data_IF_806356126483
#
_entry.id   IF_806356126483
#
_cell.length_a   1.000
_cell.length_b   1.000
_cell.length_c   1.000
_cell.angle_alpha   90.00
_cell.angle_beta   90.00
_cell.angle_gamma   90.00
#
_symmetry.space_group_name_H-M   'P 1'
#
loop_
_entity.id
_entity.type
_entity.pdbx_description
1 polymer ?
#
# COMPACT_ATOMS: atom_id res chain seq x y z
N UNK A 1 10.29 -26.37 4.74
CA UNK A 1 10.13 -24.66 4.62
C UNK A 1 8.77 -24.79 5.35
N UNK A 2 8.04 -25.57 5.39
CA UNK A 2 6.24 -25.20 5.64
C UNK A 2 6.11 -24.88 6.92
N UNK A 3 6.54 -25.94 7.78
CA UNK A 3 6.76 -25.62 9.44
C UNK A 3 7.15 -24.15 9.70
N UNK A 4 8.47 -23.62 8.85
CA UNK A 4 8.91 -22.62 9.66
C UNK A 4 8.09 -21.60 9.03
N UNK A 5 7.47 -21.03 7.82
CA UNK A 5 6.81 -20.02 7.16
C UNK A 5 5.34 -20.04 7.76
N UNK A 6 4.87 -21.43 8.24
CA UNK A 6 3.63 -21.70 9.26
C UNK A 6 3.89 -20.50 10.39
N UNK A 7 5.06 -21.20 10.71
CA UNK A 7 5.27 -20.48 12.66
C UNK A 7 5.71 -18.97 12.35
N UNK A 8 5.96 -18.99 11.39
CA UNK A 8 6.38 -17.14 10.79
C UNK A 8 5.00 -16.45 10.75
N UNK A 9 4.22 -16.79 9.72
CA UNK A 9 2.50 -16.32 9.72
C UNK A 9 1.63 -16.49 10.85
N UNK A 10 2.08 -17.34 12.31
CA UNK A 10 1.26 -17.61 13.35
C UNK A 10 1.92 -16.56 14.19
N UNK A 11 3.04 -16.09 14.21
CA UNK A 11 4.06 -15.38 15.58
C UNK A 11 3.61 -14.17 14.59
N UNK A 12 3.64 -13.58 13.32
CA UNK A 12 3.56 -12.28 12.98
C UNK A 12 1.88 -11.73 13.16
N UNK A 13 0.99 -12.94 13.20
CA UNK A 13 -0.52 -12.62 12.84
C UNK A 13 -0.78 -12.76 14.59
N UNK A 14 -0.45 -13.48 15.03
CA UNK A 14 -0.95 -13.58 16.55
C UNK A 14 -0.21 -13.08 18.02
N UNK A 15 1.13 -13.34 17.64
CA UNK A 15 1.87 -13.53 19.35
C UNK A 15 1.79 -11.88 19.03
N UNK A 16 2.73 -11.36 17.86
CA UNK A 16 3.28 -9.71 17.89
C UNK A 16 2.61 -8.84 18.15
N UNK A 17 1.06 -8.70 17.33
CA UNK A 17 -0.15 -7.98 17.98
C UNK A 17 -0.63 -8.17 19.22
N UNK A 18 -0.75 -9.55 19.97
CA UNK A 18 -1.23 -9.37 20.87
C UNK A 18 0.09 -8.82 22.05
N UNK A 19 1.35 -8.31 21.55
CA UNK A 19 2.20 -7.79 22.52
C UNK A 19 1.89 -6.44 23.16
N UNK A 20 0.75 -6.17 22.51
CA UNK A 20 0.74 -4.19 21.91
C UNK A 20 1.70 -3.75 21.04
N UNK A 21 1.24 -2.61 20.90
CA UNK A 21 2.08 -1.31 20.33
C UNK A 21 1.45 0.11 21.15
N UNK A 22 2.75 0.79 21.42
CA UNK A 22 2.65 1.87 21.90
C UNK A 22 2.19 2.85 20.76
N UNK A 23 2.09 2.73 19.37
CA UNK A 23 1.63 3.39 18.37
C UNK A 23 0.56 1.77 17.43
N UNK A 24 -0.63 2.56 17.51
CA UNK A 24 -1.59 1.60 16.87
C UNK A 24 -2.58 2.47 15.57
N UNK A 25 -2.15 2.04 14.79
CA UNK A 25 -2.86 2.94 13.10
C UNK A 25 -4.31 2.56 13.75
N UNK A 26 -4.72 1.45 14.14
CA UNK A 26 -6.12 0.99 13.85
C UNK A 26 -7.02 2.39 15.09
N UNK A 27 -6.44 2.72 16.47
CA UNK A 27 -6.75 3.22 17.37
C UNK A 27 -7.41 4.35 16.67
N UNK A 28 -7.14 5.58 15.83
CA UNK A 28 -7.83 6.70 15.04
C UNK A 28 -9.08 6.14 14.25
N UNK A 29 -8.90 5.18 13.54
CA UNK A 29 -9.69 3.91 12.90
C UNK A 29 -10.78 3.68 13.78
N UNK A 30 -11.01 3.01 14.63
CA UNK A 30 -11.87 2.51 14.73
C UNK A 30 -12.52 3.84 15.63
N UNK A 31 -11.80 5.05 16.16
CA UNK A 31 -12.73 6.03 16.90
C UNK A 31 -13.36 6.52 15.93
N UNK A 32 -12.73 6.58 14.75
CA UNK A 32 -13.71 7.26 13.83
C UNK A 32 -14.57 6.71 13.42
N UNK A 33 -14.68 5.47 12.94
CA UNK A 33 -16.09 4.52 12.76
C UNK A 33 -16.83 4.97 13.96
N UNK A 34 -16.13 4.68 15.42
CA UNK A 34 -17.44 5.12 16.66
C UNK A 34 -18.17 6.40 17.03
N UNK A 35 -17.50 7.31 16.36
CA UNK A 35 -17.96 8.45 15.96
C UNK A 35 -19.00 9.05 14.87
N UNK A 36 -18.62 8.00 13.63
CA UNK A 36 -19.50 8.04 12.75
C UNK A 36 -20.79 7.79 13.06
N UNK A 37 -20.89 6.43 13.69
CA UNK A 37 -21.96 5.74 13.75
C UNK A 37 -23.29 6.54 15.22
N UNK A 38 -22.29 7.51 16.39
CA UNK A 38 -22.97 8.29 17.08
C UNK A 38 -23.32 9.39 16.90
N UNK A 39 -22.77 10.37 15.06
CA UNK A 39 -23.42 11.19 14.71
C UNK A 39 -22.47 12.19 15.39
N UNK A 40 -21.05 11.80 15.62
CA UNK A 40 -20.31 12.92 15.87
C UNK A 40 -19.13 13.39 15.10
N UNK A 41 -18.52 14.30 15.53
CA UNK A 41 -17.46 14.93 14.70
C UNK A 41 -16.39 13.69 14.65
N UNK A 42 -15.52 13.73 13.29
CA UNK A 42 -14.48 12.97 12.92
C UNK A 42 -13.22 13.72 12.83
N UNK A 43 -13.41 14.67 11.85
CA UNK A 43 -12.32 15.66 11.48
C UNK A 43 -11.87 16.49 12.27
N UNK A 44 -12.00 16.16 13.66
CA UNK A 44 -11.82 17.24 15.12
C UNK A 44 -10.30 16.93 15.15
N UNK A 45 -9.73 16.31 15.30
CA UNK A 45 -7.89 15.91 15.56
C UNK A 45 -7.28 17.33 15.76
N UNK A 46 -6.50 16.91 16.84
CA UNK A 46 -5.23 18.00 16.49
C UNK A 46 -4.20 17.54 16.28
N UNK A 47 -3.60 17.86 15.77
CA UNK A 47 -2.42 17.72 14.73
C UNK A 47 -0.80 18.37 15.26
N UNK A 48 -1.00 18.82 16.36
CA UNK A 48 0.22 19.12 17.28
C UNK A 48 1.45 17.96 17.88
N UNK A 49 0.92 16.81 17.92
CA UNK A 49 1.86 15.74 18.06
C UNK A 49 1.76 14.94 17.55
N UNK A 50 2.58 13.70 17.92
CA UNK A 50 2.95 12.24 16.73
C UNK A 50 2.22 11.37 16.95
N UNK A 51 0.98 11.42 17.58
CA UNK A 51 0.39 10.18 17.78
C UNK A 51 0.16 9.57 15.92
N UNK A 52 -0.58 8.76 15.69
CA UNK A 52 -1.10 8.08 14.95
C UNK A 52 -2.69 8.68 14.57
N UNK A 53 -2.84 9.66 13.09
CA UNK A 53 -4.10 10.41 13.00
C UNK A 53 -5.01 9.71 12.49
N UNK A 54 -6.30 10.02 12.41
CA UNK A 54 -6.96 9.92 11.22
C UNK A 54 -6.82 10.18 9.86
N UNK A 55 -6.69 9.78 8.64
CA UNK A 55 -6.46 10.77 7.74
C UNK A 55 -7.24 9.96 6.14
N UNK A 56 -7.98 9.23 6.84
CA UNK A 56 -9.17 8.64 5.58
C UNK A 56 -9.90 9.43 5.11
N UNK A 57 -10.41 9.61 3.80
CA UNK A 57 -11.70 10.36 3.51
C UNK A 57 -12.64 9.91 3.86
N UNK A 58 -13.64 10.80 3.62
CA UNK A 58 -15.20 10.28 4.14
C UNK A 58 -15.94 8.84 3.75
N UNK A 59 -15.39 8.66 2.57
CA UNK A 59 -15.83 7.19 1.86
C UNK A 59 -14.99 5.95 2.56
N UNK A 60 -13.57 6.59 2.53
CA UNK A 60 -12.84 5.78 3.92
C UNK A 60 -13.42 5.45 5.38
N UNK A 61 -13.87 6.60 5.35
CA UNK A 61 -15.14 6.41 6.93
C UNK A 61 -16.33 5.55 6.70
N UNK A 62 -17.15 5.82 5.84
CA UNK A 62 -18.19 4.67 5.55
C UNK A 62 -17.59 3.09 5.39
N UNK A 63 -16.73 2.98 4.25
CA UNK A 63 -15.71 1.45 4.49
C UNK A 63 -15.38 0.82 5.98
N UNK A 64 -15.00 1.52 7.14
CA UNK A 64 -14.74 1.56 8.44
C UNK A 64 -15.71 1.07 9.25
N UNK A 65 -16.76 2.23 9.11
CA UNK A 65 -18.09 1.77 10.18
C UNK A 65 -18.58 0.70 10.58
N UNK A 66 -18.51 -0.28 9.69
CA UNK A 66 -18.82 -1.54 10.38
C UNK A 66 -17.69 -1.84 11.67
N UNK A 67 -16.40 -1.68 11.91
CA UNK A 67 -15.72 -1.92 13.09
C UNK A 67 -15.84 -0.88 13.72
N UNK A 68 -16.77 -0.04 13.81
CA UNK A 68 -17.45 0.84 15.51
C UNK A 68 -18.48 0.06 16.00
N UNK A 69 -19.02 -1.08 15.55
CA UNK A 69 -20.29 -1.93 16.45
C UNK A 69 -19.62 -3.24 17.26
N UNK A 70 -18.53 -3.61 16.67
CA UNK A 70 -17.73 -3.99 18.01
C UNK A 70 -16.86 -3.20 18.68
N UNK A 71 -16.77 -3.79 20.09
CA UNK A 71 -15.62 -3.41 20.94
C UNK A 71 -14.49 -3.60 20.38
N UNK A 72 -13.66 -2.66 21.09
CA UNK A 72 -12.33 -2.21 20.81
C UNK A 72 -11.49 -3.59 20.31
N UNK A 73 -11.24 -4.56 21.44
CA UNK A 73 -10.13 -5.14 20.80
C UNK A 73 -10.75 -6.29 19.97
N UNK A 74 -12.19 -6.68 19.75
CA UNK A 74 -12.89 -8.04 19.35
C UNK A 74 -12.44 -7.19 17.53
N UNK A 75 -13.15 -6.14 17.39
CA UNK A 75 -12.69 -5.00 16.17
C UNK A 75 -11.11 -5.02 15.74
N UNK A 76 -10.19 -4.82 16.38
CA UNK A 76 -8.88 -4.79 16.14
C UNK A 76 -8.63 -5.82 15.60
N UNK A 77 -8.65 -7.57 16.46
CA UNK A 77 -8.24 -8.55 15.97
C UNK A 77 -8.76 -9.01 14.84
N UNK A 78 -10.22 -8.44 14.62
CA UNK A 78 -11.20 -9.02 12.98
C UNK A 78 -10.28 -8.06 12.00
N UNK A 79 -9.78 -7.14 12.43
CA UNK A 79 -9.45 -5.86 11.38
C UNK A 79 -7.84 -6.65 10.98
N UNK A 80 -6.94 -7.59 12.03
CA UNK A 80 -5.63 -7.75 11.88
C UNK A 80 -5.93 -9.21 10.85
N UNK A 81 -6.77 -10.11 10.97
CA UNK A 81 -7.29 -11.08 10.53
C UNK A 81 -7.86 -11.12 9.14
N UNK A 82 -8.19 -10.24 9.06
CA UNK A 82 -8.60 -9.66 7.35
C UNK A 82 -7.93 -9.62 6.53
N UNK A 83 -6.63 -8.23 7.09
CA UNK A 83 -5.18 -8.56 7.00
C UNK A 83 -4.32 -9.72 6.43
N UNK A 84 -4.46 -10.25 7.56
CA UNK A 84 -3.51 -11.91 7.56
C UNK A 84 -4.19 -12.35 5.92
N UNK A 85 -5.46 -12.34 6.13
CA UNK A 85 -6.15 -13.01 4.95
C UNK A 85 -5.83 -12.68 3.64
N UNK A 86 -6.06 -11.57 3.61
CA UNK A 86 -5.60 -10.63 2.64
C UNK A 86 -4.41 -11.18 2.14
N UNK A 87 -3.31 -10.47 2.89
CA UNK A 87 -1.65 -11.01 2.73
C UNK A 87 -2.05 -12.46 1.88
N UNK A 88 -2.39 -13.57 2.65
CA UNK A 88 -2.00 -14.83 2.43
C UNK A 88 -2.85 -15.34 0.94
N UNK A 89 -4.09 -14.50 0.74
CA UNK A 89 -4.74 -14.64 -0.59
C UNK A 89 -3.79 -13.63 -2.12
N UNK A 90 -3.36 -12.77 -1.75
CA UNK A 90 -2.12 -11.86 -2.56
C UNK A 90 -1.16 -12.95 -2.50
N UNK A 91 -0.51 -13.59 -1.64
CA UNK A 91 0.93 -14.13 -1.75
C UNK A 91 0.22 -15.42 -2.57
N UNK A 92 -0.89 -15.90 -2.91
CA UNK A 92 -1.15 -17.28 -2.83
C UNK A 92 -1.47 -16.68 -4.89
N UNK A 93 -2.18 -15.72 -4.88
CA UNK A 93 -2.33 -15.01 -6.23
C UNK A 93 -1.00 -14.41 -6.80
N UNK A 94 0.38 -14.40 -6.31
CA UNK A 94 1.19 -14.10 -6.93
C UNK A 94 2.04 -15.58 -7.74
N UNK A 95 2.11 -16.49 -6.34
CA UNK A 95 2.52 -17.38 -6.37
C UNK A 95 2.30 -18.45 -8.30
N UNK A 96 0.50 -18.13 -8.44
CA UNK A 96 -0.16 -18.03 -9.99
C UNK A 96 0.10 -17.44 -10.97
N UNK A 97 0.46 -16.14 -10.66
CA UNK A 97 0.69 -15.32 -11.53
C UNK A 97 2.31 -15.67 -12.55
N UNK A 98 3.22 -16.15 -11.28
CA UNK A 98 4.23 -16.65 -11.94
C UNK A 98 4.57 -18.13 -12.19
N UNK A 99 3.22 -18.91 -12.32
CA UNK A 99 3.12 -20.26 -12.44
C UNK A 99 3.79 -21.10 -11.28
N UNK A 100 4.00 -20.30 -10.24
CA UNK A 100 4.30 -21.37 -9.02
C UNK A 100 3.23 -22.54 -8.91
N UNK A 101 3.71 -23.83 -8.32
CA UNK A 101 3.03 -24.45 -7.28
C UNK A 101 2.91 -24.69 -6.16
N UNK A 102 1.42 -24.86 -5.53
CA UNK A 102 1.93 -24.50 -4.01
C UNK A 102 2.58 -25.94 -3.83
N UNK A 103 2.71 -26.94 -4.10
CA UNK A 103 3.99 -28.38 -3.77
C UNK A 103 5.03 -27.86 -4.18
N UNK A 104 5.55 -26.55 -5.12
CA UNK A 104 7.02 -25.93 -4.95
C UNK A 104 7.73 -25.78 -3.81
N UNK A 105 8.57 -26.18 -3.84
CA UNK A 105 9.51 -25.02 -2.55
C UNK A 105 9.64 -23.68 -2.33
N UNK A 106 9.26 -23.12 -3.71
CA UNK A 106 9.30 -21.57 -3.94
C UNK A 106 7.93 -20.99 -3.10
N UNK A 107 6.63 -21.83 -2.99
CA UNK A 107 5.55 -21.53 -1.98
C UNK A 107 6.21 -21.17 -0.23
N UNK A 108 6.60 -22.33 -0.15
CA UNK A 108 6.78 -21.72 1.83
C UNK A 108 8.02 -20.75 1.48
N UNK A 109 9.22 -20.67 0.86
CA UNK A 109 9.95 -19.74 0.85
C UNK A 109 9.42 -18.63 0.51
N UNK A 110 8.98 -18.38 -0.36
CA UNK A 110 8.06 -17.00 -0.55
C UNK A 110 7.14 -15.98 0.31
N UNK A 111 6.52 -17.22 0.98
CA UNK A 111 5.53 -17.10 2.08
C UNK A 111 6.28 -16.39 3.50
N UNK A 112 7.32 -17.35 3.85
CA UNK A 112 8.19 -16.96 4.78
C UNK A 112 9.12 -15.90 4.86
N UNK A 113 9.44 -15.54 3.23
CA UNK A 113 10.15 -13.96 3.25
C UNK A 113 9.24 -12.87 2.96
N UNK A 114 8.01 -13.18 2.91
CA UNK A 114 6.98 -12.06 2.86
C UNK A 114 7.04 -11.85 4.32
N UNK A 115 6.30 -13.12 5.70
CA UNK A 115 6.05 -12.51 6.56
C UNK A 115 7.50 -12.41 7.48
N UNK A 116 8.84 -12.78 6.89
CA UNK A 116 9.85 -11.88 7.18
C UNK A 116 10.32 -10.48 7.33
N UNK A 117 9.53 -9.98 6.32
CA UNK A 117 9.80 -8.52 6.24
C UNK A 117 8.98 -7.42 7.33
N UNK A 118 9.92 -6.50 7.40
CA UNK A 118 9.44 -5.74 8.31
C UNK A 118 8.21 -5.31 7.85
N UNK A 119 7.87 -4.76 7.06
CA UNK A 119 6.21 -3.94 6.47
C UNK A 119 5.79 -4.77 6.63
N UNK A 120 5.34 -6.48 6.40
CA UNK A 120 4.46 -7.17 6.99
C UNK A 120 4.30 -7.02 8.30
N UNK A 121 5.31 -7.05 8.92
CA UNK A 121 5.24 -7.26 10.49
C UNK A 121 4.49 -5.60 11.30
N UNK A 122 5.29 -4.49 10.51
CA UNK A 122 4.63 -3.35 10.91
C UNK A 122 2.93 -3.32 10.40
N UNK A 123 2.30 -3.90 9.34
CA UNK A 123 0.90 -3.89 9.14
C UNK A 123 0.44 -4.48 9.96
N UNK A 124 0.10 -5.62 10.64
CA UNK A 124 0.04 -6.85 11.73
C UNK A 124 -0.11 -5.94 12.78
N UNK A 125 1.20 -5.30 13.47
CA UNK A 125 1.54 -5.09 15.05
C UNK A 125 0.49 -3.66 15.21
N UNK A 126 1.30 -2.60 13.92
CA UNK A 126 0.67 -1.72 14.16
C UNK A 126 -1.01 -1.31 13.45
N UNK A 127 -1.67 -2.42 13.39
CA UNK A 127 -2.99 -3.08 12.94
C UNK A 127 -3.55 -1.89 11.71
N UNK A 128 -2.70 -2.18 10.70
CA UNK A 128 -2.70 -1.27 9.44
C UNK A 128 -3.48 -2.33 7.99
N UNK A 129 -4.34 -1.27 7.48
CA UNK A 129 -4.92 -1.66 6.52
C UNK A 129 -4.45 -2.17 5.12
N UNK A 130 -3.01 -1.95 5.11
CA UNK A 130 -2.01 -2.14 3.79
C UNK A 130 -1.87 -3.75 3.38
N UNK A 131 -2.74 -4.55 4.02
CA UNK A 131 -2.77 -6.27 3.72
C UNK A 131 -3.80 -6.60 2.59
N UNK A 132 -4.87 -5.34 3.17
CA UNK A 132 -5.87 -5.25 2.11
C UNK A 132 -5.55 -4.50 0.65
N UNK A 133 -5.02 -3.74 0.74
CA UNK A 133 -4.24 -2.41 -0.36
C UNK A 133 -3.43 -3.77 -1.13
N UNK A 134 -2.53 -4.38 -0.68
CA UNK A 134 -1.56 -5.33 -1.35
C UNK A 134 -2.44 -6.49 -2.27
N UNK A 135 -3.62 -7.08 -1.37
CA UNK A 135 -4.46 -8.05 -2.18
C UNK A 135 -5.06 -7.19 -3.21
N UNK A 136 -5.57 -6.35 -3.51
CA UNK A 136 -6.16 -4.95 -4.27
C UNK A 136 -5.22 -5.19 -5.55
N UNK A 137 -3.67 -4.43 -4.87
CA UNK A 137 -3.33 -4.62 -6.26
C UNK A 137 -2.65 -5.87 -7.14
N UNK A 138 -2.17 -7.23 -6.22
CA UNK A 138 -2.09 -7.85 -7.18
C UNK A 138 -3.55 -8.29 -8.09
N UNK A 139 -4.78 -8.54 -7.37
CA UNK A 139 -5.88 -8.32 -7.89
C UNK A 139 -6.03 -7.55 -9.32
N UNK A 140 -6.10 -6.22 -9.32
CA UNK A 140 -5.85 -5.22 -9.96
C UNK A 140 -4.67 -5.50 -11.10
N UNK A 141 -3.52 -5.79 -11.07
CA UNK A 141 -2.26 -6.18 -11.89
C UNK A 141 -2.46 -7.90 -12.94
N UNK A 142 -3.13 -8.69 -11.66
CA UNK A 142 -3.74 -9.90 -12.21
C UNK A 142 -4.34 -9.70 -13.46
N UNK A 143 -6.10 -8.66 -13.28
CA UNK A 143 -7.19 -8.89 -14.00
C UNK A 143 -6.64 -8.18 -14.82
N UNK A 144 -5.73 -6.78 -15.17
CA UNK A 144 -5.61 -6.26 -16.37
C UNK A 144 -4.24 -7.35 -17.41
N UNK A 145 -3.36 -8.69 -16.51
CA UNK A 145 -2.66 -8.86 -17.47
C UNK A 145 -3.90 -9.83 -18.38
N UNK A 146 -4.90 -10.53 -17.78
CA UNK A 146 -6.17 -10.79 -18.33
C UNK A 146 -6.26 -10.90 -19.51
N UNK A 147 -6.58 -9.41 -19.52
CA UNK A 147 -7.13 -8.52 -20.00
C UNK A 147 -8.19 -8.71 -20.54
N UNK A 148 -9.29 -9.80 -20.75
CA UNK A 148 -10.90 -9.71 -20.70
C UNK A 148 -11.73 -8.71 -20.17
N UNK A 149 -12.61 -8.57 -21.23
CA UNK A 149 -13.47 -6.94 -20.77
C UNK A 149 -14.26 -6.98 -19.64
N UNK A 150 -14.37 -8.21 -19.12
CA UNK A 150 -15.15 -8.05 -17.69
C UNK A 150 -13.98 -7.61 -16.69
N UNK A 151 -12.25 -8.48 -16.53
CA UNK A 151 -11.75 -8.54 -15.78
C UNK A 151 -10.93 -7.15 -15.74
N UNK A 152 -11.13 -6.26 -16.52
CA UNK A 152 -10.78 -4.77 -16.45
C UNK A 152 -11.59 -4.04 -15.53
N UNK A 153 -13.37 -3.96 -15.28
CA UNK A 153 -14.20 -3.68 -14.56
C UNK A 153 -13.51 -3.81 -13.21
N UNK A 154 -13.67 -5.29 -13.00
CA UNK A 154 -12.78 -5.91 -11.56
C UNK A 154 -11.50 -5.23 -11.35
N UNK A 155 -10.56 -5.33 -11.93
CA UNK A 155 -9.00 -4.11 -12.05
C UNK A 155 -9.43 -2.88 -11.40
N UNK A 156 -10.72 -2.21 -12.09
CA UNK A 156 -10.85 -0.77 -11.63
C UNK A 156 -11.65 -1.00 -10.42
N UNK A 157 -12.57 -1.39 -9.89
CA UNK A 157 -13.15 -1.77 -8.70
C UNK A 157 -12.18 -1.94 -7.82
N UNK A 158 -11.06 -2.62 -8.32
CA UNK A 158 -10.18 -3.57 -6.76
C UNK A 158 -9.30 -2.25 -6.45
N UNK A 159 -8.66 -1.81 -7.38
CA UNK A 159 -7.76 -0.40 -6.96
C UNK A 159 -8.82 0.78 -6.55
N UNK A 160 -10.21 1.05 -7.23
CA UNK A 160 -11.09 1.95 -6.74
C UNK A 160 -11.39 1.64 -5.61
N UNK A 161 -11.50 0.84 -4.54
CA UNK A 161 -12.04 0.80 -3.47
C UNK A 161 -10.30 0.81 -2.59
N UNK A 162 -9.39 0.93 -3.10
CA UNK A 162 -8.16 0.94 -1.84
C UNK A 162 -8.03 2.88 -2.16
N UNK A 163 -8.32 3.61 -3.36
CA UNK A 163 -8.11 4.92 -3.48
C UNK A 163 -9.50 5.94 -2.69
N UNK A 164 -10.13 4.92 -2.28
CA UNK A 164 -11.59 4.88 -1.48
C UNK A 164 -10.58 5.33 -0.29
N UNK A 165 -9.57 4.57 0.36
CA UNK A 165 -9.35 4.29 1.58
C UNK A 165 -7.67 5.03 1.95
N UNK A 166 -7.17 5.17 0.64
CA UNK A 166 -5.34 5.28 0.58
C UNK A 166 -5.47 5.61 -0.90
N UNK A 167 -5.39 6.75 -1.21
CA UNK A 167 -4.76 6.88 -3.04
C UNK A 167 -3.07 6.71 -2.89
N UNK A 168 -2.25 5.81 -2.26
CA UNK A 168 -1.05 5.26 -2.45
C UNK A 168 -0.83 4.74 -3.55
N UNK A 169 -1.95 3.98 -4.13
CA UNK A 169 -2.29 2.88 -5.60
C UNK A 169 -2.24 3.93 -6.66
N UNK A 170 -2.71 5.34 -6.56
CA UNK A 170 -3.44 6.18 -7.76
C UNK A 170 -2.16 5.93 -9.00
N UNK A 171 -0.70 6.08 -8.81
CA UNK A 171 0.26 5.94 -9.66
C UNK A 171 -0.37 4.48 -10.73
N UNK A 172 -0.67 3.55 -10.48
CA UNK A 172 -0.71 2.33 -10.95
C UNK A 172 -1.74 2.76 -12.21
N UNK A 173 -2.29 3.45 -11.88
CA UNK A 173 -3.81 4.21 -12.98
C UNK A 173 -3.24 4.40 -14.41
N UNK A 174 -1.17 4.60 -14.63
CA UNK A 174 -0.84 4.96 -15.81
C UNK A 174 -0.54 3.42 -16.51
N UNK A 175 -0.73 2.18 -15.80
CA UNK A 175 -0.66 0.69 -16.63
C UNK A 175 -1.97 0.57 -17.12
N UNK A 176 -3.25 0.95 -17.04
CA UNK A 176 -4.10 0.91 -17.65
C UNK A 176 -4.62 1.93 -18.78
N UNK A 177 -3.79 2.72 -18.74
CA UNK A 177 -3.65 4.26 -19.57
C UNK A 177 -2.99 4.10 -20.76
N UNK A 178 -1.41 2.76 -20.31
CA UNK A 178 -0.76 2.78 -21.27
C UNK A 178 -1.05 1.35 -22.07
N UNK A 179 -1.97 0.55 -21.64
CA UNK A 179 -2.43 -1.05 -22.09
C UNK A 179 -3.60 -0.47 -22.82
N UNK A 180 -4.09 0.98 -23.13
CA UNK A 180 -5.48 0.82 -23.76
C UNK A 180 -6.90 0.26 -22.84
N UNK A 181 -6.55 -0.28 -21.52
CA UNK A 181 -7.77 -0.65 -21.44
C UNK A 181 -8.53 0.26 -20.14
N UNK A 182 -9.14 1.04 -21.00
CA UNK A 182 -9.88 2.30 -20.18
C UNK A 182 -10.88 2.12 -19.55
N UNK A 183 -11.63 0.43 -19.68
CA UNK A 183 -12.76 0.10 -18.98
C UNK A 183 -12.48 0.17 -17.74
N UNK A 184 -10.95 -0.17 -17.14
CA UNK A 184 -10.46 -0.37 -15.75
C UNK A 184 -10.24 1.06 -15.05
N UNK A 185 -10.22 2.30 -15.84
CA UNK A 185 -10.10 3.46 -15.31
C UNK A 185 -11.50 4.08 -14.81
N UNK A 186 -13.00 3.57 -14.98
CA UNK A 186 -14.16 4.06 -14.94
C UNK A 186 -14.18 3.51 -13.79
N UNK A 187 -14.28 2.74 -13.13
CA UNK A 187 -14.51 1.85 -11.96
C UNK A 187 -13.52 2.22 -10.83
N UNK A 188 -11.77 2.82 -11.25
CA UNK A 188 -10.86 3.15 -10.68
C UNK A 188 -11.53 4.48 -9.99
N UNK A 189 -12.10 5.61 -10.77
CA UNK A 189 -12.75 6.82 -10.76
C UNK A 189 -13.84 6.61 -10.30
N UNK A 190 -14.87 5.96 -10.84
CA UNK A 190 -15.88 5.93 -9.70
C UNK A 190 -16.53 6.06 -8.77
N UNK A 191 -15.28 4.27 -8.26
CA UNK A 191 -15.96 4.14 -6.97
C UNK A 191 -15.23 4.77 -5.97
N UNK A 192 -14.54 5.74 -5.79
CA UNK A 192 -14.12 6.33 -4.58
C UNK A 192 -14.74 7.81 -5.12
N UNK A 193 -15.04 8.28 -5.97
CA UNK A 193 -16.00 9.24 -6.20
C UNK A 193 -17.63 9.13 -5.51
N UNK A 194 -18.35 7.79 -6.11
CA UNK A 194 -19.59 7.74 -5.42
C UNK A 194 -19.62 7.64 -4.40
N UNK A 195 -18.63 6.56 -3.56
CA UNK A 195 -17.91 6.49 -2.03
C UNK A 195 -18.35 7.43 -1.11
N UNK A 196 -17.04 8.14 -1.34
CA UNK A 196 -17.13 9.79 -0.66
C UNK A 196 -18.21 10.40 -0.92
N UNK A 197 -19.41 10.66 -2.24
CA UNK A 197 -20.35 11.28 -2.49
C UNK A 197 -21.71 10.81 -1.55
N UNK A 198 -21.56 9.78 -1.43
CA UNK A 198 -22.75 8.75 -0.48
C UNK A 198 -22.63 9.47 1.01
N UNK A 199 -21.09 9.33 1.61
CA UNK A 199 -20.46 9.10 2.79
C UNK A 199 -20.53 10.93 3.14
N UNK A 200 -20.46 11.57 2.48
CA UNK A 200 -20.46 12.88 2.54
C UNK A 200 -21.60 13.29 3.60
N UNK A 201 -22.50 13.44 3.40
CA UNK A 201 -24.17 14.09 3.83
C UNK A 201 -24.01 13.10 5.30
N UNK A 202 -23.44 11.82 4.75
CA UNK A 202 -23.51 11.68 6.55
C UNK A 202 -22.84 11.44 7.83
N UNK A 203 -21.82 12.51 7.21
CA UNK A 203 -20.77 13.15 7.98
C UNK A 203 -21.04 14.26 8.45
N UNK A 204 -20.77 14.44 9.96
CA UNK A 204 -20.73 15.89 10.86
C UNK A 204 -19.86 16.51 10.22
N UNK A 205 -19.68 17.72 9.81
CA UNK A 205 -18.94 19.05 9.32
C UNK A 205 -17.99 18.20 8.06
N UNK A 206 -18.34 17.42 7.23
CA UNK A 206 -17.38 16.63 6.49
C UNK A 206 -16.05 17.63 5.24
N UNK A 207 -16.60 18.76 5.68
CA UNK A 207 -15.54 19.94 4.76
C UNK A 207 -14.45 19.81 5.58
N UNK A 208 -14.16 19.83 7.45
CA UNK A 208 -13.34 19.63 8.37
C UNK A 208 -12.46 18.55 7.17
N UNK A 209 -12.58 17.73 6.66
CA UNK A 209 -11.93 17.03 6.17
C UNK A 209 -10.94 17.32 5.20
N UNK A 210 -11.10 18.46 4.46
CA UNK A 210 -10.45 19.36 3.07
C UNK A 210 -9.98 20.89 3.97
N UNK A 211 -10.38 21.40 4.95
CA UNK A 211 -9.67 22.52 5.99
C UNK A 211 -8.67 22.26 7.01
N UNK A 212 -8.47 20.81 7.61
CA UNK A 212 -7.73 20.59 8.66
C UNK A 212 -6.89 19.08 8.18
N UNK A 213 -7.80 17.97 7.09
CA UNK A 213 -6.89 16.95 7.43
C UNK A 213 -6.14 17.03 5.87
N UNK A 214 -6.49 17.46 5.21
CA UNK A 214 -5.73 17.34 3.68
C UNK A 214 -4.62 18.61 3.51
N UNK A 215 -4.69 19.83 4.15
CA UNK A 215 -3.35 20.30 4.83
C UNK A 215 -2.13 19.40 5.23
N UNK A 216 -2.86 18.95 6.66
CA UNK A 216 -2.01 18.24 6.86
C UNK A 216 -1.08 16.92 6.41
N UNK A 217 -2.14 16.33 5.40
CA UNK A 217 -1.59 15.13 4.46
C UNK A 217 -0.41 15.63 3.65
N UNK A 218 -0.68 16.81 3.00
CA UNK A 218 0.12 17.75 1.93
C UNK A 218 1.28 18.22 2.78
N UNK A 219 1.67 18.41 4.11
CA UNK A 219 2.04 18.83 4.60
C UNK A 219 3.64 17.56 5.12
N UNK A 220 5.33 18.71 4.59
CA UNK A 220 6.45 17.46 4.83
C UNK A 220 6.54 17.09 6.48
N UNK A 221 6.41 16.17 6.91
CA UNK A 221 6.84 15.53 8.08
C UNK A 221 8.34 15.59 7.97
N UNK A 222 9.04 15.26 9.13
CA UNK A 222 10.56 14.91 9.67
C UNK A 222 10.83 14.00 10.03
N UNK A 223 9.17 12.95 10.88
CA UNK A 223 9.30 11.89 11.22
C UNK A 223 8.55 10.56 10.38
N UNK A 224 8.67 9.00 10.43
CA UNK A 224 8.18 8.26 9.95
C UNK A 224 7.90 8.34 8.13
N UNK A 225 8.88 9.15 7.62
CA UNK A 225 8.90 9.64 6.19
C UNK A 225 9.89 8.97 5.76
N UNK A 226 9.75 8.02 4.61
CA UNK A 226 11.04 7.51 3.99
C UNK A 226 10.98 8.44 2.82
N UNK A 227 10.11 9.59 2.25
CA UNK A 227 10.35 10.65 0.79
C UNK A 227 11.49 11.40 0.75
N UNK A 228 11.75 11.39 -0.15
CA UNK A 228 13.25 12.25 -0.42
C UNK A 228 12.79 14.01 0.07
N UNK A 229 11.97 14.13 0.40
CA UNK A 229 11.57 15.40 1.16
C UNK A 229 11.62 15.79 2.66
N UNK A 230 10.90 14.43 2.96
CA UNK A 230 11.27 13.89 4.55
C UNK A 230 12.46 13.62 5.35
N UNK A 231 13.43 12.77 4.64
CA UNK A 231 14.68 12.77 4.57
C UNK A 231 15.59 14.07 4.55
N UNK A 232 15.02 15.07 3.66
CA UNK A 232 15.40 16.03 3.24
C UNK A 232 15.83 16.75 4.56
N UNK A 233 14.20 17.14 4.89
CA UNK A 233 14.26 18.12 6.06
C UNK A 233 14.77 17.56 7.61
N UNK A 234 14.41 16.15 7.76
CA UNK A 234 15.28 15.29 8.59
C UNK A 234 16.68 15.79 8.89
N UNK A 235 17.34 15.42 7.73
CA UNK A 235 19.12 15.61 7.94
C UNK A 235 19.37 17.31 7.31
N UNK A 236 18.83 18.03 7.21
CA UNK A 236 18.42 19.40 7.36
C UNK A 236 19.45 19.88 5.63
N UNK A 237 19.04 19.12 4.62
CA UNK A 237 19.51 19.24 3.26
C UNK A 237 18.59 20.71 2.57
N UNK A 238 19.27 21.44 2.09
CA UNK A 238 19.11 22.81 1.25
C UNK A 238 17.78 22.35 0.43
N UNK A 239 17.28 23.13 0.07
CA UNK A 239 15.67 23.28 -0.28
C UNK A 239 16.00 22.49 -2.28
N UNK A 240 17.02 22.98 -2.73
CA UNK A 240 17.02 23.24 -4.17
C UNK A 240 17.81 21.53 -4.40
N UNK A 241 18.47 21.14 -3.67
CA UNK A 241 19.23 19.80 -3.55
C UNK A 241 17.78 18.85 -3.19
N UNK A 242 16.78 19.32 -2.29
CA UNK A 242 15.92 18.35 -2.33
C UNK A 242 14.66 18.25 -3.96
N UNK A 243 14.54 20.05 -4.34
CA UNK A 243 14.25 19.89 -5.35
C UNK A 243 15.25 19.05 -6.86
N UNK A 244 16.56 19.38 -6.58
CA UNK A 244 17.11 18.38 -7.97
C UNK A 244 17.03 16.84 -8.02
N UNK A 245 17.11 16.20 -6.15
CA UNK A 245 16.74 14.77 -6.36
C UNK A 245 15.08 14.45 -6.93
N UNK A 246 14.37 15.08 -6.74
CA UNK A 246 12.95 15.09 -6.77
C UNK A 246 12.91 14.78 -8.31
N UNK A 247 13.50 15.90 -8.78
CA UNK A 247 13.25 16.03 -10.79
C UNK A 247 14.43 14.62 -11.29
N UNK A 248 15.49 14.41 -10.43
CA UNK A 248 16.26 13.40 -10.99
C UNK A 248 15.64 11.97 -10.96
N UNK A 249 14.87 11.75 -9.68
CA UNK A 249 14.45 10.46 -9.85
C UNK A 249 12.97 10.39 -10.27
N UNK A 250 12.58 11.64 -10.68
CA UNK A 250 11.09 11.46 -11.99
C UNK A 250 11.89 11.09 -12.92
N UNK A 251 12.55 11.85 -13.77
CA UNK A 251 13.51 11.36 -14.82
C UNK A 251 13.60 9.97 -15.03
N UNK A 252 14.13 9.80 -13.66
CA UNK A 252 14.92 8.10 -13.91
C UNK A 252 13.89 7.16 -13.96
N UNK A 253 12.62 7.30 -13.36
CA UNK A 253 11.59 6.32 -13.29
C UNK A 253 10.94 6.90 -14.43
N UNK A 254 10.90 7.72 -15.20
CA UNK A 254 10.09 7.81 -16.57
C UNK A 254 11.04 7.26 -17.76
N UNK A 255 12.38 7.81 -17.24
CA UNK A 255 13.39 6.66 -18.57
C UNK A 255 12.85 5.23 -18.19
N UNK A 256 13.07 4.57 -17.21
CA UNK A 256 12.53 3.71 -16.91
C UNK A 256 11.48 2.90 -17.24
N UNK A 257 10.36 3.46 -17.21
CA UNK A 257 8.80 3.17 -17.85
C UNK A 257 8.95 3.09 -19.30
N UNK A 258 9.81 3.61 -19.60
CA UNK A 258 9.64 4.07 -21.21
C UNK A 258 10.43 3.15 -21.73
N UNK A 259 11.66 2.51 -21.21
CA UNK A 259 12.50 1.36 -21.76
C UNK A 259 11.50 0.25 -21.38
N UNK A 260 10.70 0.06 -20.33
CA UNK A 260 9.53 -1.11 -19.92
C UNK A 260 9.23 -1.50 -21.27
N UNK A 261 8.37 -0.29 -21.31
CA UNK A 261 7.31 0.13 -22.40
C UNK A 261 8.21 -0.20 -23.37
N UNK A 262 9.30 -0.20 -24.19
CA UNK A 262 9.47 0.23 -25.85
C UNK A 262 10.15 -1.34 -25.49
N UNK A 263 11.00 -2.38 -24.92
CA UNK A 263 11.11 -3.23 -24.87
C UNK A 263 10.24 -4.71 -24.36
N UNK A 264 9.42 -4.60 -23.56
CA UNK A 264 8.75 -5.62 -22.54
C UNK A 264 7.02 -5.55 -23.10
N UNK A 265 6.49 -4.27 -23.46
CA UNK A 265 4.97 -4.29 -23.48
C UNK A 265 4.92 -4.95 -24.96
N UNK A 266 3.76 -6.02 -25.19
CA UNK A 266 3.45 -6.72 -25.79
C UNK A 266 4.40 -8.08 -25.98
N UNK A 267 5.27 -8.11 -25.43
CA UNK A 267 6.60 -9.14 -25.96
C UNK A 267 6.54 -9.96 -24.73
N UNK A 268 6.39 -9.60 -23.60
CA UNK A 268 6.04 -9.82 -21.22
C UNK A 268 5.96 -8.89 -20.97
N UNK A 269 4.75 -9.25 -20.67
CA UNK A 269 3.53 -8.24 -20.02
C UNK A 269 3.71 -8.82 -18.66
N UNK A 270 3.81 -9.90 -18.21
CA UNK A 270 3.69 -10.35 -16.81
C UNK A 270 5.38 -9.14 -16.16
N UNK A 271 6.21 -9.35 -16.97
CA UNK A 271 7.27 -8.62 -16.47
C UNK A 271 6.97 -7.26 -16.85
N UNK A 272 6.56 -6.62 -18.28
CA UNK A 272 6.35 -5.20 -17.76
C UNK A 272 5.30 -4.69 -17.04
N UNK A 273 4.52 -5.09 -16.73
CA UNK A 273 3.35 -4.66 -16.05
C UNK A 273 4.11 -5.23 -14.18
N UNK A 274 4.41 -5.94 -13.60
CA UNK A 274 5.20 -5.84 -12.51
C UNK A 274 6.09 -5.08 -12.40
N UNK A 275 6.94 -5.15 -12.84
CA UNK A 275 8.64 -3.98 -13.05
C UNK A 275 7.56 -2.57 -12.92
N UNK A 276 6.36 -2.15 -14.10
CA UNK A 276 6.31 -0.83 -13.81
C UNK A 276 5.69 -0.20 -13.02
N UNK A 277 4.79 -1.39 -12.15
CA UNK A 277 4.14 -0.95 -10.77
C UNK A 277 5.32 -0.88 -10.05
N UNK A 278 6.10 -1.64 -9.48
CA UNK A 278 7.28 -1.35 -8.71
C UNK A 278 7.68 0.41 -8.82
N UNK A 279 8.11 0.71 -10.38
CA UNK A 279 8.59 1.65 -10.61
C UNK A 279 7.73 2.48 -10.31
N UNK A 280 6.55 2.59 -10.52
CA UNK A 280 5.54 3.82 -10.19
C UNK A 280 5.33 3.97 -9.09
N UNK A 281 5.05 2.89 -8.07
CA UNK A 281 4.85 2.96 -7.04
C UNK A 281 6.60 3.88 -6.32
N UNK A 282 8.02 3.09 -6.71
CA UNK A 282 9.20 3.63 -6.01
C UNK A 282 8.90 5.36 -6.41
N UNK A 283 8.95 5.46 -6.94
CA UNK A 283 8.65 7.14 -7.92
C UNK A 283 7.83 8.16 -7.08
N UNK A 284 6.45 7.36 -6.99
CA UNK A 284 5.54 8.37 -5.97
C UNK A 284 6.12 8.47 -4.89
N UNK A 285 6.39 7.31 -3.85
CA UNK A 285 6.79 7.32 -2.37
C UNK A 285 7.88 8.33 -2.02
N UNK A 286 9.19 8.10 -3.31
CA UNK A 286 10.23 9.03 -3.26
C UNK A 286 9.93 10.52 -3.50
N UNK A 287 8.81 10.70 -4.48
CA UNK A 287 8.51 12.53 -5.01
C UNK A 287 7.41 12.88 -4.06
N UNK A 288 6.72 12.05 -3.73
CA UNK A 288 5.56 12.46 -2.71
C UNK A 288 6.30 13.06 -1.44
N UNK A 289 5.59 14.09 -0.66
CA UNK A 289 5.60 14.64 0.64
C UNK A 289 5.85 13.84 2.08
N UNK A 290 5.05 12.56 1.89
CA UNK A 290 4.78 11.61 2.91
C UNK A 290 5.09 10.08 2.21
N UNK A 291 6.08 9.55 2.34
CA UNK A 291 6.03 8.07 2.05
C UNK A 291 6.37 7.52 3.38
N UNK A 292 5.54 6.13 3.72
CA UNK A 292 5.61 5.35 5.47
C UNK A 292 6.20 4.26 4.92
N UNK A 293 7.25 3.60 5.73
CA UNK A 293 8.11 2.58 5.44
C UNK A 293 7.73 0.87 4.81
N UNK A 294 6.35 1.08 5.68
CA UNK A 294 5.61 -0.20 5.68
C UNK A 294 4.92 -0.03 4.20
N UNK A 295 4.92 1.12 3.21
CA UNK A 295 4.17 0.90 1.83
C UNK A 295 5.45 -0.14 0.84
N UNK A 296 5.99 -0.63 1.45
CA UNK A 296 7.16 -1.60 0.65
C UNK A 296 6.80 -2.63 0.46
N UNK A 297 5.73 -3.17 1.60
CA UNK A 297 4.61 -4.29 1.05
C UNK A 297 4.11 -4.35 -0.21
N UNK A 298 3.93 -3.21 -0.59
CA UNK A 298 3.13 -3.33 -2.14
C UNK A 298 4.22 -3.43 -3.48
N UNK A 299 5.50 -3.66 -2.77
CA UNK A 299 6.70 -3.46 -4.19
C UNK A 299 6.66 -5.66 -4.06
N UNK A 300 6.00 -6.27 -3.38
CA UNK A 300 5.84 -7.63 -3.49
C UNK A 300 5.78 -8.01 -5.01
N UNK A 301 4.66 -7.80 -5.93
CA UNK A 301 4.61 -7.96 -7.59
C UNK A 301 5.64 -7.71 -8.08
N UNK A 302 6.62 -6.40 -8.36
CA UNK A 302 8.02 -6.63 -8.24
C UNK A 302 8.52 -7.29 -7.73
N UNK A 303 8.76 -7.63 -6.79
CA UNK A 303 10.06 -8.49 -5.96
C UNK A 303 10.13 -9.78 -6.84
N UNK A 304 9.03 -10.46 -6.54
CA UNK A 304 8.62 -11.70 -7.30
C UNK A 304 8.94 -11.79 -8.68
N UNK A 305 9.59 -10.50 -9.41
CA UNK A 305 9.92 -11.10 -10.98
C UNK A 305 11.61 -11.37 -10.49
N UNK A 306 12.09 -11.61 -9.29
CA UNK A 306 13.49 -12.08 -8.94
C UNK A 306 13.49 -14.09 -10.08
N UNK A 307 12.33 -14.47 -9.73
CA UNK A 307 12.32 -15.51 -9.96
C UNK A 307 11.91 -15.50 -11.85
N UNK A 308 11.92 -14.49 -12.78
CA UNK A 308 12.33 -14.65 -13.95
C UNK A 308 13.99 -14.48 -14.58
N UNK A 309 13.70 -15.16 -15.53
CA UNK A 309 15.37 -15.32 -16.16
C UNK A 309 15.74 -13.69 -16.59
N UNK A 310 14.81 -12.91 -17.23
CA UNK A 310 15.55 -11.61 -17.32
C UNK A 310 15.54 -10.62 -15.84
N UNK A 311 15.04 -11.07 -14.65
CA UNK A 311 14.98 -9.54 -13.59
C UNK A 311 16.15 -8.76 -13.66
N UNK A 312 15.56 -7.98 -13.64
CA UNK A 312 16.31 -6.40 -13.38
C UNK A 312 17.25 -6.06 -11.82
N UNK A 313 16.44 -7.55 -10.44
CA UNK A 313 16.52 -7.25 -9.01
C UNK A 313 17.78 -8.84 -9.17
N UNK A 314 18.35 -8.84 -9.79
CA UNK A 314 19.21 -10.48 -9.68
C UNK A 314 20.66 -9.55 -9.52
N UNK A 315 20.75 -8.66 -8.70
CA UNK A 315 22.33 -8.18 -8.55
C UNK A 315 22.49 -7.62 -7.23
N UNK A 316 24.06 -8.06 -6.46
CA UNK A 316 23.69 -6.96 -5.12
C UNK A 316 23.42 -5.92 -4.82
N UNK A 317 23.68 -4.92 -5.85
CA UNK A 317 23.34 -3.29 -5.67
C UNK A 317 21.23 -3.56 -5.84
N UNK A 318 20.73 -4.04 -6.50
CA UNK A 318 18.96 -4.10 -6.34
C UNK A 318 18.89 -4.04 -4.84
N UNK A 319 19.99 -5.77 -4.48
CA UNK A 319 19.33 -5.86 -3.07
C UNK A 319 19.66 -4.75 -1.37
N UNK A 320 20.80 -4.53 -1.92
CA UNK A 320 21.02 -3.22 -0.76
C UNK A 320 20.17 -2.55 -0.82
N UNK A 321 19.74 -2.11 -1.95
CA UNK A 321 18.69 -1.30 -1.74
C UNK A 321 17.30 -1.63 -1.30
N UNK A 322 16.98 -2.99 -1.61
CA UNK A 322 15.66 -3.52 -1.37
C UNK A 322 15.81 -4.04 0.75
N UNK A 323 17.13 -4.52 0.98
CA UNK A 323 16.93 -4.33 2.29
C UNK A 323 17.07 -3.31 2.94
N UNK A 324 18.02 -2.03 2.46
CA UNK A 324 17.54 -0.89 3.18
C UNK A 324 16.15 -0.29 3.19
N UNK A 325 15.22 -0.71 2.28
CA UNK A 325 14.20 0.04 2.16
C UNK A 325 13.53 -1.08 2.68
N UNK A 326 13.08 -2.03 2.83
CA UNK A 326 11.90 -3.09 3.78
C UNK A 326 12.74 -3.39 5.08
N UNK A 327 14.04 -2.44 5.54
CA UNK A 327 13.98 -2.51 7.45
C UNK A 327 14.07 -1.40 7.64
N UNK A 328 13.71 -0.33 6.92
CA UNK A 328 13.69 1.22 7.21
C UNK A 328 13.38 1.72 9.08
N UNK A 329 12.15 0.70 9.42
CA UNK A 329 12.12 0.90 10.66
C UNK A 329 12.69 0.40 11.97
N UNK A 330 13.73 0.08 11.72
CA UNK A 330 14.59 -0.83 12.79
C UNK A 330 14.87 0.46 13.76
N UNK A 331 13.78 0.34 14.92
CA UNK A 331 14.18 1.25 15.91
C UNK A 331 16.02 1.09 16.85
N UNK A 332 16.44 1.77 16.61
CA UNK A 332 17.84 1.72 16.81
C UNK A 332 17.86 2.01 18.63
N UNK A 333 17.35 1.11 19.51
CA UNK A 333 16.88 1.18 20.92
C UNK A 333 18.65 1.63 21.55
#
# INVERSE_FOLDING_TARGET
LWPVAIMSVLHRSIVLPSNGSVTDDFTPVYRAALSFRRGQEIYNERFDFVDPHYLYPPGGTLLMAPFGHLAFTPSRHAFILINVAAILIAWYLLLRMFHFALSSVAAPALLLAMFCTESVTNTLVFTNINGCVLLAEVLFLRWLLDGRVGHQWWAGLAIGLTLTLKPVLGPLLLLPLLNRQWRALVPAIAVPLAINAVAFPLINHPMDFFTRTVPYILGTRDYFNSSIEGNGVYFGLPTWLIVLLRILFTLLAMGALWLLYRYYHGTDNLFWMTNSAGVLLLWSWLVLSLAQGYYSMMLFPFLMTVVLPRSLIRNWPAWLGIYGFMTMDIWLI
#
